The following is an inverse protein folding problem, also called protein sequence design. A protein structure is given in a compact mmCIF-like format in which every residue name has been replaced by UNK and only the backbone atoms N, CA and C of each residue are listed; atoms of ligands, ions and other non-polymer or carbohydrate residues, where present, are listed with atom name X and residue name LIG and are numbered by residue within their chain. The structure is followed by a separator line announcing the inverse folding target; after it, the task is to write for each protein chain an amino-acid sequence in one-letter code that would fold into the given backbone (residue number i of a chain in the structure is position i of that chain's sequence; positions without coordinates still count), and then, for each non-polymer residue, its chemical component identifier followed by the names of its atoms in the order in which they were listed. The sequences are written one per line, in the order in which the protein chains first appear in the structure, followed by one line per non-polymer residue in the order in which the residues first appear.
data_IF_388041790123
#
_entry.id   IF_388041790123
#
_cell.length_a   1.000
_cell.length_b   1.000
_cell.length_c   1.000
_cell.angle_alpha   90.00
_cell.angle_beta   90.00
_cell.angle_gamma   90.00
#
_symmetry.space_group_name_H-M   'P 1'
#
loop_
_entity.id
_entity.type
_entity.pdbx_description
1 polymer ?
#
# COMPACT_ATOMS: atom_id res chain seq x y z
N UNK A 1 6.67 -6.19 -26.80
CA UNK A 1 7.96 -5.94 -27.48
C UNK A 1 9.33 -7.34 -26.96
N UNK A 2 9.56 -8.28 -27.88
CA UNK A 2 10.31 -9.28 -27.89
C UNK A 2 11.58 -8.97 -27.08
N UNK A 3 12.05 -7.87 -26.45
CA UNK A 3 12.96 -8.03 -25.56
C UNK A 3 12.66 -7.63 -24.25
N UNK A 4 10.82 -7.03 -23.94
CA UNK A 4 10.82 -7.08 -22.62
C UNK A 4 10.89 -8.53 -21.83
N UNK A 5 11.51 -7.86 -20.61
CA UNK A 5 12.11 -9.28 -19.52
C UNK A 5 11.05 -9.26 -18.56
N UNK A 6 9.90 -8.00 -18.26
CA UNK A 6 9.19 -7.60 -17.21
C UNK A 6 8.42 -6.69 -17.20
N UNK A 7 7.53 -6.45 -15.46
CA UNK A 7 7.22 -5.02 -15.63
C UNK A 7 7.08 -4.93 -14.69
N UNK A 8 7.31 -3.35 -14.08
CA UNK A 8 7.04 -2.78 -12.80
C UNK A 8 6.01 -2.28 -12.37
N UNK A 9 5.47 -2.15 -11.83
CA UNK A 9 3.96 -1.27 -11.34
C UNK A 9 4.01 -0.67 -9.95
N UNK A 10 3.10 0.11 -9.72
CA UNK A 10 2.58 0.89 -8.51
C UNK A 10 1.23 0.56 -8.03
N UNK A 11 0.77 -0.41 -7.12
CA UNK A 11 -0.47 -0.65 -6.74
C UNK A 11 -0.63 -0.96 -5.60
N UNK A 12 -1.27 0.01 -4.63
CA UNK A 12 -2.28 0.60 -5.11
C UNK A 12 -1.80 1.75 -5.19
N UNK A 13 -1.95 2.79 -5.82
CA UNK A 13 -1.47 4.61 -6.22
C UNK A 13 -1.84 4.85 -4.44
N UNK A 14 -1.33 6.24 -4.25
CA UNK A 14 -1.36 6.78 -3.11
C UNK A 14 -2.45 7.28 -2.64
N UNK A 15 -3.59 7.03 -3.13
CA UNK A 15 -5.03 7.42 -3.42
C UNK A 15 -5.76 6.43 -2.99
N UNK A 16 -5.40 5.09 -2.98
CA UNK A 16 -5.75 4.01 -2.61
C UNK A 16 -6.36 3.17 -3.93
N UNK A 17 -6.03 3.72 -5.08
CA UNK A 17 -6.76 3.09 -6.28
C UNK A 17 -5.65 1.95 -6.83
N UNK A 18 -6.10 0.53 -7.02
CA UNK A 18 -5.60 -0.59 -7.58
C UNK A 18 -5.68 -1.00 -8.93
N UNK A 19 -4.43 -1.43 -9.38
CA UNK A 19 -4.95 -2.49 -10.60
C UNK A 19 -5.34 -3.56 -10.48
N UNK A 20 -5.79 -4.39 -11.29
CA UNK A 20 -6.18 -5.41 -11.95
C UNK A 20 -4.55 -6.62 -12.15
N UNK A 21 -4.14 -6.87 -10.69
CA UNK A 21 -2.61 -7.51 -10.39
C UNK A 21 -2.91 -8.67 -11.79
N UNK A 22 -3.83 -9.59 -11.18
CA UNK A 22 -3.99 -10.95 -11.79
C UNK A 22 -4.13 -10.64 -13.38
N UNK A 23 -4.96 -10.01 -14.08
CA UNK A 23 -5.21 -9.97 -15.23
C UNK A 23 -3.86 -9.55 -15.38
N UNK A 24 -2.88 -8.63 -15.31
CA UNK A 24 -1.26 -8.26 -15.45
C UNK A 24 -0.48 -9.19 -15.49
N UNK A 25 -0.49 -9.97 -14.46
CA UNK A 25 0.36 -11.37 -14.04
C UNK A 25 0.06 -12.20 -15.31
N UNK A 26 -1.58 -12.56 -15.48
CA UNK A 26 -1.20 -13.28 -17.01
C UNK A 26 -0.49 -12.54 -18.11
N UNK A 27 -1.04 -11.38 -18.41
CA UNK A 27 -0.10 -10.93 -19.48
C UNK A 27 1.03 -11.35 -19.29
N UNK A 28 1.90 -10.82 -18.47
CA UNK A 28 3.11 -10.73 -18.28
C UNK A 28 3.72 -12.13 -18.54
N UNK A 29 2.93 -12.80 -17.70
CA UNK A 29 3.52 -14.10 -17.63
C UNK A 29 3.57 -15.10 -19.24
N UNK A 30 2.26 -14.88 -19.90
CA UNK A 30 2.02 -15.19 -21.49
C UNK A 30 3.48 -15.23 -22.20
N UNK A 31 4.54 -14.16 -21.98
CA UNK A 31 5.71 -13.71 -22.45
C UNK A 31 7.05 -14.27 -22.07
N UNK A 32 6.97 -15.05 -20.84
CA UNK A 32 7.70 -15.13 -19.78
C UNK A 32 8.35 -14.33 -19.26
N UNK A 33 7.72 -13.29 -18.69
CA UNK A 33 8.01 -12.04 -18.24
C UNK A 33 7.73 -12.24 -16.56
N UNK A 34 8.67 -11.16 -16.04
CA UNK A 34 8.07 -11.24 -14.63
C UNK A 34 7.53 -10.12 -14.20
N UNK A 35 6.90 -10.25 -12.90
CA UNK A 35 5.72 -8.68 -12.63
C UNK A 35 6.45 -8.34 -11.44
N UNK A 36 6.61 -7.39 -11.21
CA UNK A 36 7.04 -6.51 -9.53
C UNK A 36 5.86 -5.48 -9.50
N UNK A 37 5.18 -5.81 -8.24
CA UNK A 37 4.50 -4.94 -7.80
C UNK A 37 5.16 -3.93 -6.76
N UNK A 38 5.45 -1.99 -6.98
CA UNK A 38 5.41 -1.35 -5.70
C UNK A 38 4.21 -1.34 -5.00
N UNK A 39 3.67 -1.82 -3.87
CA UNK A 39 2.79 -2.21 -2.88
C UNK A 39 3.18 -1.81 -1.94
N UNK A 40 4.06 -0.14 -2.04
CA UNK A 40 4.44 0.63 -0.60
C UNK A 40 2.74 0.89 0.08
N UNK A 41 1.95 1.22 -0.51
CA UNK A 41 0.89 1.42 -0.17
C UNK A 41 -0.22 0.21 0.31
N UNK A 42 -0.16 -0.35 0.01
CA UNK A 42 -0.66 -1.81 0.33
C UNK A 42 -0.50 -3.26 1.90
N UNK A 43 0.35 -2.76 2.59
CA UNK A 43 0.90 -3.64 3.75
C UNK A 43 0.36 -3.74 4.25
N UNK A 44 -1.01 -3.48 4.79
CA UNK A 44 -1.98 -3.75 5.33
C UNK A 44 -2.89 -4.78 4.55
N UNK A 45 -3.18 -4.70 3.77
CA UNK A 45 -3.79 -5.24 2.96
C UNK A 45 -3.89 -7.22 3.04
N UNK A 46 -3.22 -7.47 3.39
CA UNK A 46 -3.47 -8.83 4.15
C UNK A 46 -4.12 -9.26 5.37
N UNK A 47 -4.10 -8.41 6.55
CA UNK A 47 -4.78 -8.37 7.29
C UNK A 47 -6.18 -7.91 7.33
N UNK A 48 -7.78 -7.73 6.68
CA UNK A 48 -8.54 -7.75 6.48
C UNK A 48 -8.91 -8.39 5.03
N UNK A 49 -10.30 -9.38 5.33
CA UNK A 49 -11.02 -9.67 3.79
C UNK A 49 -12.08 -9.06 3.31
N UNK A 50 -11.96 -7.58 3.86
CA UNK A 50 -12.65 -5.92 3.31
C UNK A 50 -11.79 -5.06 2.82
N UNK A 51 -10.16 -5.52 2.77
CA UNK A 51 -10.20 -4.71 1.82
C UNK A 51 -9.17 -5.92 0.48
N UNK A 52 -8.20 -4.98 -0.65
CA UNK A 52 -8.03 -5.43 -1.61
C UNK A 52 -6.99 -6.62 -1.36
N UNK A 53 -7.62 -7.88 -2.56
CA UNK A 53 -6.16 -8.78 -2.38
C UNK A 53 -4.52 -8.04 -2.41
N UNK A 54 -3.91 -8.54 -1.61
CA UNK A 54 -2.47 -7.84 -2.08
C UNK A 54 -2.25 -8.70 -3.33
N UNK A 55 -0.94 -8.08 -4.00
CA UNK A 55 -0.18 -8.26 -5.07
C UNK A 55 0.22 -9.70 -5.15
N UNK A 56 0.94 -9.92 -3.90
CA UNK A 56 1.70 -11.67 -3.46
C UNK A 56 0.44 -12.40 -4.27
N UNK A 57 -0.63 -12.46 -3.74
CA UNK A 57 -2.27 -13.26 -3.68
C UNK A 57 -2.49 -12.93 -4.95
N UNK A 58 -2.14 -12.52 -6.30
CA UNK A 58 -2.99 -12.36 -7.55
C UNK A 58 -1.70 -12.18 -8.67
N UNK A 59 -0.97 -13.19 -7.60
CA UNK A 59 0.42 -13.72 -8.90
C UNK A 59 1.68 -13.02 -9.03
N UNK A 60 1.83 -11.43 -8.60
CA UNK A 60 3.10 -10.92 -8.35
C UNK A 60 4.16 -11.73 -8.62
N UNK A 61 5.37 -11.50 -9.16
CA UNK A 61 6.70 -12.45 -8.64
C UNK A 61 7.44 -11.79 -7.61
N UNK A 62 7.40 -10.24 -7.66
CA UNK A 62 8.07 -9.59 -6.15
C UNK A 62 7.04 -8.35 -5.94
N UNK A 63 7.04 -8.64 -4.51
CA UNK A 63 6.40 -7.62 -3.84
C UNK A 63 6.75 -6.81 -3.37
N UNK A 64 7.17 -5.58 -3.28
CA UNK A 64 7.93 -4.53 -2.31
C UNK A 64 6.58 -3.86 -0.97
N UNK A 65 6.45 -3.34 0.36
CA UNK A 65 5.54 -2.92 1.04
C UNK A 65 6.65 -2.36 2.24
N UNK A 66 5.99 -0.79 2.02
CA UNK A 66 6.71 -0.36 2.88
C UNK A 66 5.66 -0.42 4.33
N UNK A 67 6.78 -1.04 4.91
CA UNK A 67 5.75 -1.54 6.35
C UNK A 67 5.08 -0.49 7.29
N UNK A 68 6.41 0.85 7.40
CA UNK A 68 6.33 1.96 8.09
C UNK A 68 4.89 3.22 7.69
N UNK A 69 4.88 3.03 6.28
CA UNK A 69 3.83 3.75 5.81
C UNK A 69 2.32 3.50 6.68
N UNK A 70 2.15 2.07 6.24
CA UNK A 70 0.11 1.70 6.93
C UNK A 70 0.57 1.38 8.51
N UNK A 71 1.54 0.13 8.38
CA UNK A 71 1.78 -0.62 9.49
C UNK A 71 2.04 0.37 10.91
N UNK A 72 1.62 -0.14 12.27
CA UNK A 72 2.84 0.20 13.45
C UNK A 72 3.73 -0.10 13.11
N UNK A 73 5.06 0.13 12.65
CA UNK A 73 6.43 -0.10 12.42
C UNK A 73 7.27 1.53 12.49
N UNK A 74 8.11 1.69 12.96
CA UNK A 74 9.30 2.36 13.05
C UNK A 74 9.84 2.69 11.44
N UNK A 75 10.17 3.98 11.18
CA UNK A 75 10.46 4.60 9.80
C UNK A 75 11.60 3.66 9.30
N UNK A 76 11.51 3.24 7.91
CA UNK A 76 12.17 3.04 7.23
C UNK A 76 11.96 1.29 7.06
N UNK A 77 11.18 1.08 7.98
CA UNK A 77 10.61 -0.35 7.89
C UNK A 77 9.95 -0.90 6.05
N UNK A 78 10.68 -1.94 5.60
CA UNK A 78 9.80 -2.05 4.31
C UNK A 78 10.35 -4.04 4.33
N UNK A 79 9.18 -4.36 3.62
CA UNK A 79 9.60 -5.76 3.28
C UNK A 79 9.61 -6.16 1.93
N UNK A 80 10.26 -6.94 1.03
CA UNK A 80 10.33 -7.58 -0.25
C UNK A 80 9.92 -8.85 0.08
N UNK A 81 8.42 -9.31 -0.66
CA UNK A 81 8.41 -10.96 -1.47
C UNK A 81 8.53 -11.53 -2.51
N UNK A 82 9.07 -12.75 -2.44
CA UNK A 82 9.06 -13.75 -3.46
C UNK A 82 8.07 -14.28 -3.51
N UNK A 83 6.98 -14.39 -4.53
CA UNK A 83 5.78 -14.45 -4.96
C UNK A 83 5.45 -16.19 -5.67
N UNK A 84 6.39 -16.09 -6.54
CA UNK A 84 6.62 -17.34 -7.67
C UNK A 84 8.05 -17.72 -7.69
N UNK A 85 8.20 -18.99 -8.69
CA UNK A 85 9.45 -19.90 -8.84
C UNK A 85 10.25 -19.02 -9.83
N UNK A 86 9.47 -18.32 -10.67
CA UNK A 86 9.78 -17.75 -11.64
C UNK A 86 10.91 -16.38 -11.39
N UNK A 87 11.03 -16.16 -10.15
CA UNK A 87 12.71 -15.36 -9.72
C UNK A 87 13.58 -16.15 -9.35
N UNK A 88 14.33 -15.85 -9.69
CA UNK A 88 16.08 -16.92 -9.42
C UNK A 88 15.88 -15.85 -7.63
N UNK A 89 15.84 -16.61 -6.89
CA UNK A 89 15.91 -16.01 -5.13
C UNK A 89 17.51 -15.68 -4.90
N UNK A 90 18.50 -16.20 -5.38
CA UNK A 90 19.96 -15.82 -5.29
C UNK A 90 19.93 -14.83 -5.57
N UNK A 91 19.72 -15.04 -7.06
CA UNK A 91 20.10 -13.59 -7.83
C UNK A 91 19.49 -12.45 -7.01
N UNK A 92 18.07 -12.45 -6.78
CA UNK A 92 17.74 -11.40 -5.87
C UNK A 92 18.50 -11.10 -4.58
N UNK A 93 18.90 -11.71 -4.25
CA UNK A 93 19.28 -11.58 -2.75
C UNK A 93 20.93 -10.87 -2.88
N UNK A 94 21.38 -11.53 -3.89
CA UNK A 94 23.16 -11.06 -4.95
C UNK A 94 22.87 -9.62 -5.24
N UNK A 95 21.66 -9.23 -5.65
CA UNK A 95 21.29 -7.87 -6.14
C UNK A 95 21.43 -6.83 -4.61
N UNK A 96 20.16 -7.38 -3.76
CA UNK A 96 20.06 -6.57 -2.27
C UNK A 96 21.32 -6.28 -1.79
N UNK A 97 21.92 -7.44 -1.69
CA UNK A 97 23.56 -7.35 -0.68
C UNK A 97 24.55 -5.96 -1.80
N UNK A 98 24.28 -6.53 -2.61
CA UNK A 98 25.18 -5.28 -3.72
C UNK A 98 24.56 -3.55 -3.15
N UNK A 99 23.19 -3.29 -2.90
CA UNK A 99 22.79 -2.37 -2.74
C UNK A 99 22.33 -1.56 -1.34
N UNK A 100 22.49 -2.53 -0.36
CA UNK A 100 21.75 -2.81 0.48
C UNK A 100 23.22 -2.83 1.77
N UNK A 101 22.52 -2.02 3.08
CA UNK A 101 23.75 -2.00 4.19
C UNK A 101 24.32 -3.39 4.52
N UNK A 102 25.44 -3.60 5.16
CA UNK A 102 25.71 -4.69 5.63
C UNK A 102 26.02 -4.84 7.08
N UNK A 103 25.00 -3.48 7.72
CA UNK A 103 24.71 -3.69 9.19
C UNK A 103 23.20 -2.93 9.30
N UNK A 104 22.43 -4.19 9.08
CA UNK A 104 21.00 -3.89 9.07
C UNK A 104 20.92 -3.65 10.73
N UNK A 105 19.69 -2.67 10.87
CA UNK A 105 19.32 -2.26 11.86
C UNK A 105 18.57 -3.14 12.58
N UNK A 106 18.43 -4.29 14.08
CA UNK A 106 17.87 -4.79 14.62
C UNK A 106 16.61 -4.34 14.98
N UNK A 107 16.68 -2.90 15.33
CA UNK A 107 15.38 -2.65 15.90
C UNK A 107 14.51 -1.94 14.85
N UNK A 108 14.53 -1.90 13.91
CA UNK A 108 13.70 -1.80 12.65
C UNK A 108 13.37 -3.45 12.74
N UNK A 109 14.19 -4.27 12.21
CA UNK A 109 13.85 -5.48 11.81
C UNK A 109 12.59 -6.22 12.94
N UNK A 110 12.80 -6.10 14.44
CA UNK A 110 12.21 -5.98 15.66
C UNK A 110 10.67 -5.39 15.37
N UNK A 111 11.08 -4.25 14.90
CA UNK A 111 9.53 -3.12 15.01
C UNK A 111 8.79 -4.12 13.95
N UNK A 112 9.20 -3.98 12.97
CA UNK A 112 8.65 -5.26 12.02
C UNK A 112 7.65 -6.23 11.92
N UNK A 113 8.56 -7.23 12.81
CA UNK A 113 7.98 -8.24 13.36
C UNK A 113 7.10 -8.04 13.93
N UNK A 114 7.45 -7.54 15.21
CA UNK A 114 6.28 -6.92 16.13
C UNK A 114 4.45 -6.29 15.41
N UNK A 115 5.31 -5.83 14.42
CA UNK A 115 4.08 -4.87 13.82
C UNK A 115 3.10 -6.02 13.25
N UNK A 116 4.32 -6.80 12.41
CA UNK A 116 2.88 -7.65 11.87
C UNK A 116 2.30 -9.14 12.55
N UNK A 117 3.03 -9.06 13.88
CA UNK A 117 2.50 -10.14 14.92
C UNK A 117 1.39 -9.12 15.55
N UNK A 118 1.05 -7.99 15.69
CA UNK A 118 0.09 -7.25 16.27
C UNK A 118 -0.78 -7.53 15.65
N UNK A 119 -0.61 -7.23 13.82
CA UNK A 119 -1.28 -6.67 13.04
C UNK A 119 -2.26 -8.25 12.29
N UNK A 120 -1.37 -9.25 12.96
CA UNK A 120 -2.31 -10.91 12.34
C UNK A 120 -3.29 -10.87 13.92
N UNK A 121 -2.81 -10.32 14.83
CA UNK A 121 -4.23 -10.92 16.23
C UNK A 121 -5.25 -9.74 16.35
N UNK A 122 -4.87 -8.71 15.51
CA UNK A 122 -5.92 -7.30 15.82
C UNK A 122 -6.13 -6.64 14.69
N UNK A 123 -5.92 -6.75 13.48
CA UNK A 123 -5.74 -6.42 12.09
C UNK A 123 -6.94 -6.18 11.64
N UNK A 124 -7.59 -7.30 11.34
CA UNK A 124 -9.45 -7.41 11.15
C UNK A 124 -9.84 -6.44 11.44
N UNK A 125 -10.01 -6.47 13.00
CA UNK A 125 -11.13 -5.63 13.80
C UNK A 125 -10.59 -4.36 14.00
N UNK A 126 -9.26 -4.03 13.83
CA UNK A 126 -8.83 -2.40 13.89
C UNK A 126 -9.22 -1.56 12.39
N UNK A 127 -8.69 -2.61 11.23
CA UNK A 127 -8.68 -2.35 9.68
C UNK A 127 -10.92 -2.14 9.39
N UNK A 128 -10.98 -2.94 10.16
CA UNK A 128 -12.77 -3.02 9.79
C UNK A 128 -13.60 -1.62 10.32
N UNK A 129 -12.95 -1.27 11.79
CA UNK A 129 -13.27 -0.05 12.42
C UNK A 129 -13.11 1.28 11.49
N UNK A 130 -11.70 0.87 11.08
CA UNK A 130 -10.93 2.09 10.03
C UNK A 130 -12.21 2.37 8.73
N UNK A 131 -12.28 1.15 8.23
CA UNK A 131 -13.48 1.20 7.14
C UNK A 131 -14.71 1.98 7.55
N UNK A 132 -15.17 1.22 8.36
CA UNK A 132 -16.69 1.81 8.76
C UNK A 132 -17.01 3.70 9.12
N UNK A 133 -15.43 3.58 10.05
CA UNK A 133 -15.42 5.60 10.01
C UNK A 133 -15.20 6.23 8.83
N UNK A 134 -14.77 5.38 7.76
CA UNK A 134 -14.22 6.54 6.93
C UNK A 134 -15.30 6.41 6.22
N UNK A 135 -16.33 5.29 5.87
CA UNK A 135 -17.70 5.02 4.95
C UNK A 135 -18.73 6.35 5.50
N UNK A 136 -18.50 6.09 6.89
CA UNK A 136 -19.50 6.92 7.68
C UNK A 136 -19.08 8.47 6.76
N UNK A 137 -17.45 8.92 7.40
CA UNK A 137 -17.76 10.40 6.86
C UNK A 137 -17.74 10.27 5.71
N UNK A 138 -17.22 9.54 4.54
CA UNK A 138 -17.57 9.81 3.05
C UNK A 138 -19.05 9.93 2.99
N UNK A 139 -20.18 9.51 3.78
CA UNK A 139 -21.52 9.54 3.77
C UNK A 139 -21.61 11.13 4.15
N UNK A 140 -21.45 11.64 4.97
CA UNK A 140 -21.71 12.85 6.01
C UNK A 140 -21.33 13.70 4.79
N UNK A 141 -19.76 13.94 4.35
CA UNK A 141 -19.13 14.58 3.54
C UNK A 141 -20.14 15.32 2.22
N UNK A 142 -20.51 13.82 1.54
CA UNK A 142 -21.06 13.66 0.27
C UNK A 142 -22.43 14.44 0.59
N UNK A 143 -23.42 14.06 1.82
CA UNK A 143 -24.78 14.51 1.83
C UNK A 143 -24.43 16.13 2.04
N UNK A 144 -23.15 16.83 2.34
CA UNK A 144 -23.00 18.47 2.53
C UNK A 144 -23.43 19.02 1.00
N UNK A 145 -23.39 18.31 -0.47
CA UNK A 145 -22.78 18.88 -1.59
C UNK A 145 -21.57 19.69 -1.42
N UNK A 146 -21.29 19.93 -0.32
CA UNK A 146 -20.03 20.99 -0.91
C UNK A 146 -18.66 20.26 -1.30
N UNK A 147 -18.58 19.09 -0.42
CA UNK A 147 -17.28 18.22 -1.05
C UNK A 147 -17.48 16.86 -1.50
N UNK A 148 -16.98 16.30 -2.63
CA UNK A 148 -16.89 14.95 -2.96
C UNK A 148 -15.62 14.55 -3.05
N UNK A 149 -16.23 13.22 -1.89
CA UNK A 149 -15.34 11.94 -2.41
C UNK A 149 -15.23 11.28 -2.95
N UNK A 150 -13.70 10.96 -3.82
CA UNK A 150 -13.34 10.10 -4.48
C UNK A 150 -13.20 8.66 -4.48
N UNK A 151 -13.17 8.17 -5.65
CA UNK A 151 -13.34 6.47 -5.36
C UNK A 151 -12.09 6.08 -4.83
N UNK A 152 -11.82 4.87 -3.95
CA UNK A 152 -10.44 4.61 -3.78
C UNK A 152 -11.11 3.02 -3.64
N UNK A 153 -10.33 2.27 -3.98
CA UNK A 153 -10.51 0.56 -3.42
C UNK A 153 -9.85 0.16 -2.17
N UNK A 154 -8.92 0.80 -1.56
CA UNK A 154 -8.78 0.85 -0.14
C UNK A 154 -9.50 1.86 0.72
N UNK A 155 -10.41 1.02 1.15
CA UNK A 155 -11.20 1.70 2.01
C UNK A 155 -11.36 2.62 3.34
N UNK A 156 -9.64 2.35 3.58
CA UNK A 156 -9.20 3.09 4.89
C UNK A 156 -8.51 4.44 4.40
N UNK A 157 -8.56 4.88 3.10
CA UNK A 157 -8.37 6.00 2.43
C UNK A 157 -9.83 6.91 2.29
N UNK A 158 -9.52 8.50 2.93
CA UNK A 158 -10.63 9.14 2.45
C UNK A 158 -9.75 10.27 1.77
N UNK A 159 -10.03 10.44 0.73
CA UNK A 159 -9.64 11.28 -0.41
C UNK A 159 -11.19 12.50 -0.76
N UNK A 160 -10.26 13.31 -1.11
CA UNK A 160 -11.18 14.78 -0.60
C UNK A 160 -11.25 15.49 -1.81
N UNK A 161 -11.80 15.63 -2.83
CA UNK A 161 -11.90 16.84 -3.67
C UNK A 161 -12.13 18.02 -3.61
N UNK A 162 -11.41 18.80 -3.71
CA UNK A 162 -11.28 20.46 -2.89
C UNK A 162 -11.51 21.34 -4.11
N UNK A 163 -10.31 21.09 -4.93
CA UNK A 163 -10.90 22.05 -6.49
C UNK A 163 -9.33 23.17 -6.07
N UNK A 164 -9.28 24.04 -6.50
CA UNK A 164 -8.35 25.08 -5.74
C UNK A 164 -8.23 25.39 -4.24
N UNK A 165 -9.17 24.77 -3.66
CA UNK A 165 -9.34 25.58 -1.87
C UNK A 165 -8.73 24.62 -1.55
N UNK A 166 -7.98 23.31 -2.03
CA UNK A 166 -7.45 22.18 -1.04
C UNK A 166 -6.44 22.71 -0.33
N UNK A 167 -5.61 23.39 -0.34
CA UNK A 167 -4.49 24.47 0.49
C UNK A 167 -5.03 25.05 1.63
N UNK A 168 -5.99 25.88 1.07
CA UNK A 168 -6.53 26.81 2.11
C UNK A 168 -7.70 25.46 3.43
N UNK A 169 -8.21 24.88 2.49
CA UNK A 169 -8.77 23.72 3.49
C UNK A 169 -7.72 23.02 4.62
N UNK A 170 -6.94 22.70 4.02
CA UNK A 170 -6.18 22.16 4.60
C UNK A 170 -5.09 22.59 5.84
N UNK A 171 -4.78 23.94 5.34
CA UNK A 171 -4.59 24.99 6.10
C UNK A 171 -5.59 25.09 7.61
N UNK A 172 -6.76 25.69 6.85
CA UNK A 172 -8.04 25.92 8.32
C UNK A 172 -7.85 24.60 8.72
N UNK A 173 -8.09 23.47 8.42
CA UNK A 173 -7.82 22.26 8.85
C UNK A 173 -6.91 22.24 10.45
N UNK A 174 -5.70 22.35 10.12
CA UNK A 174 -4.36 22.39 10.72
C UNK A 174 -4.68 23.37 11.60
N UNK A 175 -5.01 24.52 11.23
CA UNK A 175 -5.25 25.53 12.31
C UNK A 175 -6.33 25.75 13.00
N UNK A 176 -7.42 25.42 12.62
CA UNK A 176 -8.60 25.54 13.52
C UNK A 176 -8.81 24.31 14.25
N UNK A 177 -8.42 23.14 14.05
CA UNK A 177 -9.01 22.15 14.32
C UNK A 177 -7.91 20.97 14.86
N UNK A 178 -6.38 20.94 14.33
CA UNK A 178 -5.60 20.54 14.72
C UNK A 178 -5.58 19.01 13.97
N UNK A 179 -5.96 19.11 12.53
CA UNK A 179 -6.39 18.14 11.67
C UNK A 179 -5.45 18.34 10.74
N UNK A 180 -4.51 16.95 10.95
CA UNK A 180 -3.15 17.06 9.56
C UNK A 180 -3.68 16.20 8.46
N UNK A 181 -4.09 16.55 7.05
CA UNK A 181 -4.33 16.17 5.76
C UNK A 181 -2.52 15.69 5.46
N UNK A 182 -2.66 14.48 4.70
CA UNK A 182 -0.71 14.05 4.31
C UNK A 182 -0.83 14.46 3.12
N UNK A 183 -2.00 14.89 1.98
CA UNK A 183 -1.26 15.67 0.84
C UNK A 183 -2.58 16.37 0.70
N UNK A 184 -2.31 17.85 -0.03
CA UNK A 184 -2.89 18.87 -0.42
C UNK A 184 -2.88 19.62 -1.64
#
# INVERSE_FOLDING_TARGET
HPSVKGALITSPTYYGVCSDIFEIAEIVHSFGGVLIVDEAHGAHFAFSPNLPKTALFQGADIVVQSTHKILPCITQGAIMHIGTSRVNKQRVQENINMLHTTSPSYLIMASIEQSVKYMKNNGEKRLDFVIEQTRRLKNILNKTGKYRCLYSDDETRLVIHAGENAPLVAEKLRKLHNIIVEMC
#
